data_IF_315584911809
#
_entry.id   IF_315584911809
#
_cell.length_a   1.000
_cell.length_b   1.000
_cell.length_c   1.000
_cell.angle_alpha   90.00
_cell.angle_beta   90.00
_cell.angle_gamma   90.00
#
_symmetry.space_group_name_H-M   'P 1'
#
loop_
_entity.id
_entity.type
_entity.pdbx_description
1 polymer ?
#
# COMPACT_ATOMS: atom_id res chain seq x y z
N UNK A 1 0.82 -14.77 -8.47
CA UNK A 1 2.39 -13.67 -8.97
C UNK A 1 2.04 -12.18 -8.52
N UNK A 2 3.19 -11.95 -8.53
CA UNK A 2 3.19 -9.84 -8.27
C UNK A 2 3.32 -9.72 -9.39
N UNK A 3 2.48 -8.28 -9.52
CA UNK A 3 2.57 -7.52 -10.73
C UNK A 3 3.87 -6.90 -11.54
N UNK A 4 3.98 -6.86 -12.36
CA UNK A 4 5.48 -6.75 -12.95
C UNK A 4 5.32 -5.26 -13.90
N UNK A 5 4.44 -5.14 -14.50
CA UNK A 5 3.66 -4.83 -15.83
C UNK A 5 3.53 -2.79 -14.89
N UNK A 6 3.26 -2.19 -15.85
CA UNK A 6 3.73 -0.47 -15.74
C UNK A 6 2.54 0.06 -14.81
N UNK A 7 3.09 0.54 -13.57
CA UNK A 7 2.17 1.34 -12.30
C UNK A 7 1.87 2.70 -12.99
N UNK A 8 2.37 3.68 -14.34
CA UNK A 8 1.57 4.65 -14.59
C UNK A 8 0.11 4.57 -16.07
N UNK A 9 0.31 3.17 -16.24
CA UNK A 9 -1.02 2.88 -17.11
C UNK A 9 -1.88 2.49 -16.11
N UNK A 10 -1.56 2.00 -14.81
CA UNK A 10 -2.61 1.16 -13.64
C UNK A 10 -3.04 2.93 -13.50
N UNK A 11 -2.37 3.76 -12.78
CA UNK A 11 -2.56 5.15 -12.32
C UNK A 11 -3.51 5.97 -13.11
N UNK A 12 -3.18 5.88 -14.20
CA UNK A 12 -3.54 6.60 -15.32
C UNK A 12 -4.93 5.82 -15.88
N UNK A 13 -5.49 4.96 -15.80
CA UNK A 13 -6.47 4.16 -15.56
C UNK A 13 -7.79 4.77 -14.77
N UNK A 14 -6.98 4.70 -13.59
CA UNK A 14 -7.75 5.19 -12.28
C UNK A 14 -7.88 6.35 -12.06
N UNK A 15 -7.13 7.15 -12.59
CA UNK A 15 -6.98 9.12 -11.94
C UNK A 15 -6.44 9.04 -10.46
N UNK A 16 -5.38 8.25 -10.22
CA UNK A 16 -5.27 7.95 -8.46
C UNK A 16 -3.77 7.56 -8.69
N UNK A 17 -3.21 8.43 -7.73
CA UNK A 17 -1.89 8.18 -7.84
C UNK A 17 -1.16 6.68 -6.79
N UNK A 18 -0.89 5.74 -7.13
CA UNK A 18 -1.03 4.76 -6.89
C UNK A 18 0.43 4.25 -5.84
N UNK A 19 1.62 5.48 -6.10
CA UNK A 19 2.57 5.65 -5.03
C UNK A 19 2.39 6.23 -4.28
N UNK A 20 1.79 7.19 -4.46
CA UNK A 20 1.20 7.97 -3.16
C UNK A 20 2.48 9.50 -3.40
N UNK A 21 3.13 9.60 -4.36
CA UNK A 21 4.08 10.56 -4.66
C UNK A 21 3.70 11.74 -5.76
N UNK A 22 2.57 11.24 -6.37
CA UNK A 22 1.88 11.99 -8.11
C UNK A 22 2.82 11.81 -9.14
N UNK A 23 4.19 10.78 -9.16
CA UNK A 23 5.44 11.17 -10.27
C UNK A 23 4.57 10.64 -10.82
N UNK A 24 3.27 9.51 -10.94
CA UNK A 24 2.83 9.02 -12.38
C UNK A 24 1.90 10.28 -13.13
N UNK A 25 1.64 11.34 -12.29
CA UNK A 25 0.91 12.38 -13.19
C UNK A 25 2.00 13.62 -13.29
N UNK A 26 3.15 13.61 -12.65
CA UNK A 26 3.84 15.27 -13.08
C UNK A 26 4.91 14.69 -14.01
N UNK A 27 5.49 13.44 -13.91
CA UNK A 27 6.86 13.35 -14.13
C UNK A 27 6.36 12.69 -16.28
N UNK A 28 7.62 13.91 -16.69
CA UNK A 28 7.11 13.30 -18.24
C UNK A 28 6.19 13.93 -19.05
N UNK A 29 5.34 12.85 -19.62
CA UNK A 29 4.65 13.69 -20.43
C UNK A 29 3.18 14.21 -20.15
N UNK A 30 2.95 13.94 -18.48
CA UNK A 30 1.88 14.96 -17.92
C UNK A 30 0.56 14.12 -17.81
N UNK A 31 0.35 12.78 -18.88
CA UNK A 31 -0.68 12.37 -19.23
C UNK A 31 -2.03 11.98 -18.26
N UNK A 32 -3.02 12.75 -18.16
CA UNK A 32 -3.72 12.34 -16.83
C UNK A 32 -4.92 11.41 -17.89
N UNK A 33 -5.14 11.19 -19.13
CA UNK A 33 -5.81 10.81 -19.95
C UNK A 33 -5.98 8.90 -19.57
N UNK A 34 -6.98 8.29 -20.01
CA UNK A 34 -6.84 6.61 -19.63
C UNK A 34 -6.22 6.55 -20.81
N UNK A 35 -5.61 5.11 -20.48
CA UNK A 35 -4.52 4.26 -21.45
C UNK A 35 -5.29 3.83 -22.66
N UNK A 36 -5.14 4.05 -23.66
CA UNK A 36 -4.92 3.65 -25.08
C UNK A 36 -5.90 4.27 -26.11
N UNK A 37 -6.27 3.68 -27.01
CA UNK A 37 -6.07 4.83 -28.35
C UNK A 37 -7.56 5.45 -28.29
N UNK A 38 -8.60 4.95 -27.28
CA UNK A 38 -9.87 5.43 -27.09
C UNK A 38 -9.62 6.44 -25.91
N UNK A 39 -8.59 6.41 -25.30
CA UNK A 39 -8.37 6.88 -23.63
C UNK A 39 -9.05 8.80 -24.13
N UNK A 40 -8.97 9.35 -24.62
CA UNK A 40 -9.65 10.32 -24.88
C UNK A 40 -11.26 10.42 -24.82
N UNK A 41 -11.99 9.79 -25.68
CA UNK A 41 -13.27 9.67 -25.66
C UNK A 41 -13.79 9.07 -24.64
N UNK A 42 -13.56 7.88 -23.30
CA UNK A 42 -13.85 7.76 -22.22
C UNK A 42 -13.88 8.91 -21.76
N UNK A 43 -13.76 9.93 -21.22
CA UNK A 43 -13.86 11.22 -20.08
C UNK A 43 -15.41 11.40 -19.68
N UNK A 44 -16.30 11.03 -20.22
CA UNK A 44 -18.18 11.56 -20.48
C UNK A 44 -18.51 10.37 -20.01
N UNK A 45 -18.43 8.95 -19.54
CA UNK A 45 -19.30 8.38 -19.92
C UNK A 45 -19.40 8.27 -18.33
N UNK A 46 -20.73 7.94 -17.78
CA UNK A 46 -21.40 8.43 -16.39
C UNK A 46 -21.22 6.69 -15.55
N UNK A 47 -20.20 6.94 -14.74
CA UNK A 47 -19.89 5.04 -14.18
C UNK A 47 -21.19 4.69 -13.57
N UNK A 48 -21.77 3.03 -13.93
CA UNK A 48 -22.39 2.74 -13.18
C UNK A 48 -21.79 2.62 -11.86
N UNK A 49 -22.77 2.23 -10.66
CA UNK A 49 -22.37 1.76 -9.54
C UNK A 49 -21.54 0.49 -9.12
N UNK A 50 -21.96 -0.59 -10.33
CA UNK A 50 -20.84 -1.47 -10.36
C UNK A 50 -19.39 -1.16 -10.53
N UNK A 51 -19.40 -0.53 -11.68
CA UNK A 51 -17.89 0.63 -12.57
C UNK A 51 -17.44 1.40 -11.14
N UNK A 52 -17.88 1.87 -10.34
CA UNK A 52 -16.91 2.77 -9.14
C UNK A 52 -16.80 2.29 -8.20
N UNK A 53 -17.63 0.71 -7.70
CA UNK A 53 -17.30 -0.61 -6.54
C UNK A 53 -15.94 -1.03 -7.03
N UNK A 54 -15.77 -1.46 -8.96
CA UNK A 54 -14.32 -1.87 -8.97
C UNK A 54 -13.28 -1.29 -8.84
N UNK A 55 -13.39 0.21 -9.30
CA UNK A 55 -12.32 1.23 -9.59
C UNK A 55 -12.18 1.22 -8.00
N UNK A 56 -12.89 1.88 -7.11
CA UNK A 56 -12.11 1.87 -5.59
C UNK A 56 -11.98 0.45 -5.14
N UNK A 57 -12.19 -0.57 -5.45
CA UNK A 57 -11.78 -1.91 -5.26
C UNK A 57 -9.91 -2.24 -5.77
N UNK A 58 -10.21 -1.87 -7.45
CA UNK A 58 -8.50 -2.10 -7.98
C UNK A 58 -8.15 -0.66 -7.36
N UNK A 59 -8.34 0.33 -6.94
CA UNK A 59 -7.08 1.49 -6.30
C UNK A 59 -6.36 1.06 -5.18
N UNK A 60 -7.33 0.37 -4.57
CA UNK A 60 -6.75 -0.59 -3.02
C UNK A 60 -6.13 -1.17 -3.28
N UNK A 61 -6.32 -2.22 -4.12
CA UNK A 61 -5.28 -3.67 -3.99
C UNK A 61 -4.56 -3.30 -5.03
N UNK A 62 -4.35 -2.21 -6.04
CA UNK A 62 -3.25 -2.02 -6.43
C UNK A 62 -2.12 -0.60 -6.12
N UNK A 63 -2.34 -0.37 -5.12
CA UNK A 63 -2.15 0.46 -4.04
C UNK A 63 -1.13 -0.32 -3.11
N UNK A 64 -1.82 -0.99 -2.49
CA UNK A 64 -1.12 -2.16 -1.85
C UNK A 64 -0.36 -3.20 -2.54
N UNK A 65 -0.58 -2.94 -3.79
CA UNK A 65 0.32 -4.05 -4.93
C UNK A 65 0.06 -5.68 -3.93
N UNK A 66 -1.33 -6.16 -3.51
CA UNK A 66 -2.00 -7.47 -3.37
C UNK A 66 -2.61 -8.06 -4.64
N UNK A 67 -2.81 -9.48 -5.06
CA UNK A 67 -3.99 -10.05 -5.81
C UNK A 67 -5.00 -10.30 -4.84
N UNK A 68 -6.27 -10.33 -5.83
CA UNK A 68 -7.40 -10.33 -5.87
C UNK A 68 -7.56 -11.38 -4.45
N UNK A 69 -7.41 -12.71 -4.41
CA UNK A 69 -7.08 -13.89 -3.94
C UNK A 69 -6.83 -13.65 -1.92
N UNK A 70 -5.55 -12.42 -2.24
CA UNK A 70 -4.96 -12.70 -1.04
C UNK A 70 -5.95 -11.22 -0.41
N UNK A 71 -6.67 -10.37 -1.20
CA UNK A 71 -7.15 -9.05 -0.45
C UNK A 71 -8.39 -10.21 -0.02
N UNK A 72 -9.07 -10.84 -0.57
CA UNK A 72 -10.24 -11.73 -0.20
C UNK A 72 -9.96 -12.59 0.89
N UNK A 73 -8.89 -12.99 1.25
CA UNK A 73 -8.13 -13.70 2.08
C UNK A 73 -8.28 -12.91 3.24
N UNK A 74 -7.88 -11.66 3.28
CA UNK A 74 -7.86 -10.87 4.21
C UNK A 74 -8.92 -10.07 4.62
N UNK A 75 -10.39 -9.65 3.87
CA UNK A 75 -11.13 -9.26 3.91
C UNK A 75 -12.43 -10.62 4.81
N UNK A 76 -12.06 -11.75 4.69
CA UNK A 76 -12.70 -12.97 5.63
C UNK A 76 -11.81 -12.68 7.06
N UNK A 77 -10.65 -12.72 7.10
CA UNK A 77 -10.25 -12.24 8.69
C UNK A 77 -10.64 -11.40 9.13
N UNK A 78 -10.98 -9.84 8.15
CA UNK A 78 -11.43 -8.55 8.94
C UNK A 78 -12.61 -8.55 9.50
N UNK A 79 -14.14 -9.65 8.69
CA UNK A 79 -15.16 -9.96 8.46
C UNK A 79 -15.21 -10.66 10.04
N UNK A 80 -14.64 -10.99 10.70
CA UNK A 80 -14.98 -12.16 11.95
C UNK A 80 -14.51 -10.82 12.94
N UNK A 81 -13.86 -9.74 12.72
CA UNK A 81 -13.06 -9.00 13.77
C UNK A 81 -14.76 -8.31 14.24
N UNK A 82 -14.65 -7.20 14.92
CA UNK A 82 -15.98 -6.56 15.91
C UNK A 82 -15.89 -5.07 15.23
N UNK A 83 -15.97 -4.74 15.28
CA UNK A 83 -16.04 -3.22 15.26
C UNK A 83 -16.44 -2.89 13.73
N UNK A 84 -16.06 -1.50 13.29
CA UNK A 84 -16.38 -1.05 12.23
C UNK A 84 -15.41 -1.35 10.80
N UNK A 85 -16.19 -2.52 9.99
CA UNK A 85 -15.59 -3.30 8.89
C UNK A 85 -14.18 -2.56 7.73
N UNK A 86 -14.63 -1.23 7.51
CA UNK A 86 -14.20 -0.32 6.34
C UNK A 86 -12.81 -0.41 7.78
N UNK A 87 -13.16 0.25 8.65
CA UNK A 87 -11.63 0.77 9.70
C UNK A 87 -10.55 -0.54 9.35
N UNK A 88 -11.45 -1.44 10.27
CA UNK A 88 -10.38 -2.67 10.05
C UNK A 88 -9.94 -2.81 9.12
N UNK A 89 -10.82 -3.20 7.94
CA UNK A 89 -10.09 -3.71 6.75
C UNK A 89 -8.61 -2.78 6.20
N UNK A 90 -8.59 -1.25 6.50
CA UNK A 90 -7.78 -0.50 6.53
C UNK A 90 -6.20 -1.18 7.32
N UNK A 91 -6.42 -1.22 8.89
CA UNK A 91 -5.85 -1.02 9.87
C UNK A 91 -5.09 -2.82 9.37
N UNK A 92 -5.55 -3.49 8.59
CA UNK A 92 -4.99 -4.99 8.42
C UNK A 92 -4.34 -4.42 7.06
N UNK A 93 -4.75 -3.85 6.24
CA UNK A 93 -4.06 -3.85 4.85
C UNK A 93 -2.60 -2.70 5.29
N UNK A 94 -2.54 -1.95 6.28
CA UNK A 94 -1.32 -1.06 6.71
C UNK A 94 -0.45 -1.65 7.49
N UNK A 95 -1.15 -2.75 8.18
CA UNK A 95 -0.19 -3.34 9.13
C UNK A 95 0.45 -4.76 8.73
N UNK A 96 1.05 -4.42 7.24
CA UNK A 96 1.76 -5.41 6.78
C UNK A 96 3.25 -4.96 6.77
N UNK A 97 3.54 -6.00 7.01
CA UNK A 97 5.03 -6.00 6.60
C UNK A 97 5.77 -5.40 6.07
N UNK A 98 5.44 -5.74 4.58
CA UNK A 98 5.94 -4.20 2.96
C UNK A 98 5.28 -2.66 3.22
N UNK A 99 4.35 -2.94 3.97
CA UNK A 99 3.63 -1.66 3.70
C UNK A 99 4.25 -0.98 5.02
N UNK A 100 4.11 -1.57 6.31
CA UNK A 100 4.77 -0.59 7.70
C UNK A 100 6.48 -0.47 7.17
N UNK A 101 7.35 -1.12 6.51
CA UNK A 101 8.79 -0.59 6.27
C UNK A 101 8.31 0.59 5.11
N UNK A 102 7.48 0.42 4.16
CA UNK A 102 7.63 2.16 3.61
C UNK A 102 6.70 2.81 4.38
N UNK A 103 5.94 2.83 5.67
CA UNK A 103 5.62 3.95 6.16
C UNK A 103 6.53 4.50 7.33
N UNK A 104 7.44 3.32 7.21
CA UNK A 104 9.02 3.87 8.32
C UNK A 104 9.65 4.86 7.56
N UNK A 105 9.20 4.92 6.16
CA UNK A 105 10.68 5.77 5.09
C UNK A 105 11.65 4.86 4.68
N UNK A 106 11.84 3.57 5.40
CA UNK A 106 12.70 3.16 4.96
C UNK A 106 13.28 2.72 3.31
N UNK A 107 11.93 2.89 2.84
CA UNK A 107 12.00 2.77 1.18
C UNK A 107 11.10 3.19 0.43
N UNK A 108 11.69 4.12 -0.99
CA UNK A 108 10.94 5.13 -1.23
C UNK A 108 9.23 4.84 -2.11
N UNK A 109 9.19 3.40 -2.25
CA UNK A 109 7.63 2.76 -2.31
C UNK A 109 7.81 1.48 -1.91
N UNK A 110 6.21 0.97 -1.83
CA UNK A 110 5.92 -0.07 -1.68
C UNK A 110 6.31 -0.75 -1.89
N UNK A 111 6.66 -0.99 -3.58
CA UNK A 111 7.45 -2.44 -3.89
C UNK A 111 8.41 -2.89 -3.60
N UNK A 112 9.45 -1.55 -3.77
CA UNK A 112 10.79 -1.56 -3.20
C UNK A 112 10.77 -1.85 -1.74
N UNK A 113 9.78 -1.95 -0.89
CA UNK A 113 9.97 -1.92 0.35
C UNK A 113 9.24 -3.61 0.62
N UNK A 114 8.63 -4.03 -0.32
CA UNK A 114 8.10 -5.52 -0.53
C UNK A 114 9.42 -6.48 -0.78
N UNK A 115 10.08 -5.29 -2.33
CA UNK A 115 11.84 -6.08 -2.34
C UNK A 115 12.77 -6.71 -1.22
N UNK A 116 13.34 -5.15 -0.82
CA UNK A 116 13.82 -5.40 0.86
C UNK A 116 13.30 -6.57 1.88
N UNK A 117 12.04 -6.57 2.26
CA UNK A 117 11.63 -7.48 2.83
C UNK A 117 12.09 -9.32 1.95
N UNK A 118 11.09 -9.57 0.77
CA UNK A 118 11.79 -10.71 0.08
C UNK A 118 13.20 -11.18 0.03
N UNK A 119 14.20 -9.85 0.17
CA UNK A 119 15.33 -10.65 0.03
C UNK A 119 15.65 -10.72 1.31
N UNK A 120 15.18 -10.66 2.52
CA UNK A 120 15.85 -10.92 3.64
C UNK A 120 16.49 -9.75 4.49
N UNK A 121 16.49 -8.44 4.03
CA UNK A 121 16.92 -7.45 4.48
C UNK A 121 16.11 -6.98 5.71
N UNK A 122 14.83 -7.24 6.35
CA UNK A 122 14.56 -6.74 7.21
C UNK A 122 14.57 -7.94 8.56
N UNK A 123 14.84 -7.31 9.94
CA UNK A 123 14.80 -7.88 10.98
C UNK A 123 12.84 -7.43 11.59
N UNK A 124 12.29 -8.50 12.25
CA UNK A 124 11.47 -8.25 12.99
C UNK A 124 11.63 -9.04 14.25
N UNK A 125 11.16 -8.01 14.86
CA UNK A 125 11.88 -8.71 16.62
C UNK A 125 13.24 -9.39 16.69
N UNK A 126 14.04 -8.60 16.12
CA UNK A 126 15.46 -9.08 15.85
C UNK A 126 15.69 -10.78 14.90
N UNK A 127 14.85 -11.27 14.71
CA UNK A 127 14.34 -12.40 13.81
C UNK A 127 14.54 -11.67 12.36
N UNK A 128 15.19 -12.55 10.96
CA UNK A 128 15.38 -12.07 9.91
C UNK A 128 14.18 -12.72 9.23
N UNK A 129 13.45 -12.09 8.65
CA UNK A 129 12.04 -12.09 7.93
C UNK A 129 12.14 -11.99 6.04
N UNK A 130 11.77 -12.58 5.21
CA UNK A 130 11.43 -12.70 3.92
C UNK A 130 9.62 -12.48 3.78
N UNK A 131 8.69 -12.80 4.96
CA UNK A 131 7.49 -13.00 4.14
C UNK A 131 6.95 -11.51 3.87
N UNK A 132 6.90 -10.65 2.90
CA UNK A 132 5.70 -9.09 3.20
C UNK A 132 4.39 -9.37 3.86
N UNK A 133 3.20 -10.55 4.08
CA UNK A 133 2.36 -10.68 4.21
C UNK A 133 2.07 -10.46 5.44
N UNK A 134 3.55 -10.92 6.16
CA UNK A 134 3.19 -10.92 7.77
C UNK A 134 2.31 -9.73 8.50
N UNK A 135 1.60 -10.12 9.12
CA UNK A 135 0.35 -9.14 9.87
C UNK A 135 1.01 -8.79 10.97
N UNK A 136 1.89 -7.27 11.71
CA UNK A 136 1.82 -6.72 12.71
C UNK A 136 1.32 -6.33 13.75
N UNK A 137 1.41 -6.29 15.55
CA UNK A 137 0.72 -5.54 15.96
C UNK A 137 1.54 -4.34 16.43
N UNK A 138 0.62 -3.57 17.27
CA UNK A 138 1.51 -2.44 18.15
C UNK A 138 2.42 -3.17 18.39
N UNK A 139 3.56 -2.37 19.03
CA UNK A 139 4.55 -2.41 19.62
C UNK A 139 5.63 -3.73 19.19
N UNK A 140 5.28 -4.33 17.92
CA UNK A 140 6.25 -5.03 17.12
C UNK A 140 7.77 -4.22 16.84
N UNK A 141 8.86 -4.33 16.82
CA UNK A 141 9.85 -3.55 15.87
C UNK A 141 10.70 -4.17 14.87
N UNK A 142 10.78 -3.35 13.69
CA UNK A 142 11.41 -3.56 12.59
C UNK A 142 12.26 -2.69 12.34
N UNK A 143 13.84 -3.52 12.04
CA UNK A 143 14.88 -2.95 11.39
C UNK A 143 15.59 -3.63 10.49
N UNK A 144 16.14 -3.15 9.86
CA UNK A 144 17.16 -2.84 8.56
C UNK A 144 18.64 -3.62 9.03
N UNK A 145 18.79 -4.70 8.00
CA UNK A 145 20.36 -5.42 8.20
C UNK A 145 21.43 -4.03 8.36
N UNK A 146 22.64 -4.23 8.74
CA UNK A 146 23.68 -3.14 8.39
C UNK A 146 23.80 -3.31 7.10
N UNK A 147 24.03 -4.08 6.15
CA UNK A 147 24.50 -4.56 5.18
C UNK A 147 23.55 -3.68 4.08
N UNK A 148 22.27 -3.26 4.24
CA UNK A 148 21.11 -2.88 3.46
C UNK A 148 21.41 -1.31 3.96
N UNK A 149 21.48 -0.63 5.19
CA UNK A 149 21.55 0.42 5.59
C UNK A 149 22.87 0.67 4.36
N UNK A 150 23.55 0.60 3.78
CA UNK A 150 24.51 0.75 2.66
C UNK A 150 23.77 1.02 1.57
N UNK A 151 22.84 0.94 1.25
CA UNK A 151 22.15 0.74 -0.39
C UNK A 151 21.63 2.17 -0.53
N UNK A 152 22.54 3.07 -1.48
CA UNK A 152 22.33 4.47 -1.66
C UNK A 152 20.26 4.62 -1.60
N UNK A 153 19.38 3.56 -2.58
CA UNK A 153 18.33 4.27 -2.38
C UNK A 153 17.59 3.95 -0.57
N UNK A 154 18.18 2.81 -0.02
CA UNK A 154 17.50 2.91 1.39
C UNK A 154 18.11 4.31 2.28
N UNK A 155 19.35 5.03 1.65
CA UNK A 155 19.84 6.36 2.18
C UNK A 155 18.64 7.64 1.97
N UNK A 156 18.64 7.40 0.49
CA UNK A 156 18.01 8.39 -0.19
C UNK A 156 16.26 8.68 0.21
N UNK A 157 15.96 7.28 0.39
CA UNK A 157 14.66 7.20 1.32
C UNK A 157 14.21 7.69 2.55
N UNK A 158 15.48 7.12 3.46
CA UNK A 158 14.99 8.02 5.21
C UNK A 158 15.59 9.42 4.79
N UNK A 159 16.24 10.03 3.84
CA UNK A 159 16.55 11.78 3.75
C UNK A 159 14.91 12.27 3.42
N UNK A 160 14.13 11.53 2.55
CA UNK A 160 13.04 12.31 1.49
C UNK A 160 12.39 11.65 2.67
N UNK A 161 12.20 10.74 3.82
CA UNK A 161 11.03 9.97 4.14
C UNK A 161 10.12 10.64 5.43
N UNK A 162 8.40 10.78 4.37
CA UNK A 162 7.44 10.92 4.97
C UNK A 162 7.06 9.87 6.06
N UNK A 163 7.13 9.98 7.51
CA UNK A 163 7.02 9.03 8.32
C UNK A 163 5.30 8.70 9.06
N UNK A 164 4.79 8.06 8.67
CA UNK A 164 3.50 7.71 9.17
C UNK A 164 3.52 8.03 10.32
N UNK A 165 2.57 9.16 11.25
CA UNK A 165 1.99 9.29 12.62
C UNK A 165 2.11 8.15 13.26
N UNK A 166 1.26 7.00 13.41
CA UNK A 166 1.02 5.91 13.69
C UNK A 166 2.93 4.42 13.65
N UNK A 167 3.78 5.03 13.24
CA UNK A 167 5.07 4.54 13.49
C UNK A 167 6.37 5.43 13.71
N UNK A 168 7.09 4.92 14.92
CA UNK A 168 8.24 6.05 15.25
C UNK A 168 9.41 5.00 15.03
N UNK A 169 10.46 5.93 14.01
CA UNK A 169 11.08 5.32 13.33
C UNK A 169 12.77 6.21 13.93
N UNK A 170 14.01 5.62 14.10
CA UNK A 170 15.38 6.00 14.03
C UNK A 170 16.15 6.49 12.90
N UNK A 171 15.64 7.22 11.94
CA UNK A 171 16.91 7.44 10.90
C UNK A 171 18.21 6.66 11.17
N UNK A 172 18.66 6.87 12.77
CA UNK A 172 20.33 6.66 12.63
C UNK A 172 20.65 5.23 12.59
N UNK A 173 19.27 4.47 12.80
CA UNK A 173 19.76 3.15 13.63
C UNK A 173 18.98 2.23 12.18
N UNK A 174 17.88 3.09 11.85
CA UNK A 174 17.24 2.45 10.59
C UNK A 174 16.51 1.49 11.37
N UNK A 175 16.23 1.64 12.44
CA UNK A 175 15.26 0.85 13.87
C UNK A 175 13.42 1.60 13.61
N UNK A 176 12.76 0.75 13.60
CA UNK A 176 11.55 1.70 14.33
C UNK A 176 10.03 0.43 14.99
N UNK A 177 9.45 1.12 15.53
CA UNK A 177 8.37 0.32 16.15
C UNK A 177 6.92 0.79 15.50
N UNK A 178 6.50 -0.19 15.81
CA UNK A 178 4.69 -0.08 15.17
C UNK A 178 4.08 0.47 16.60
N UNK A 179 3.75 1.63 16.60
CA UNK A 179 3.28 2.48 17.71
C UNK A 179 1.81 1.81 18.10
N UNK A 180 1.02 2.42 17.48
CA UNK A 180 -0.62 1.80 16.96
C UNK A 180 -1.53 1.98 16.07
N UNK A 181 -2.42 1.48 16.17
CA UNK A 181 -3.21 1.27 15.16
C UNK A 181 -3.18 2.49 14.12
N UNK A 182 -3.25 2.72 12.36
CA UNK A 182 -3.52 4.10 12.08
C UNK A 182 -4.92 4.31 12.59
N UNK A 183 -5.34 5.30 12.17
CA UNK A 183 -6.65 6.06 12.36
C UNK A 183 -7.29 6.04 10.77
N UNK A 184 -8.62 6.89 10.37
CA UNK A 184 -9.20 6.47 9.23
C UNK A 184 -8.79 8.09 8.28
N UNK A 185 -8.58 9.59 9.72
CA UNK A 185 -7.92 10.44 8.99
C UNK A 185 -6.70 10.07 8.33
N UNK A 186 -6.13 9.05 8.74
CA UNK A 186 -4.40 9.06 8.16
C UNK A 186 -4.45 8.19 6.57
N UNK A 187 -5.43 7.90 6.19
CA UNK A 187 -6.03 6.88 4.82
C UNK A 187 -6.05 7.80 3.90
N UNK A 188 -5.56 7.80 2.74
CA UNK A 188 -5.36 8.73 1.37
C UNK A 188 -6.95 8.82 1.13
N UNK A 189 -7.06 10.36 1.25
CA UNK A 189 -8.68 11.34 0.85
C UNK A 189 -9.12 10.89 -0.52
N UNK A 190 -8.37 10.22 -1.39
CA UNK A 190 -8.97 9.55 -2.63
C UNK A 190 -9.69 7.80 -2.69
N UNK A 191 -9.84 7.26 -2.09
CA UNK A 191 -10.18 5.85 -1.60
C UNK A 191 -11.61 6.23 -0.69
N UNK A 192 -12.68 5.50 -1.17
CA UNK A 192 -14.13 5.16 -0.93
C UNK A 192 -13.65 3.86 -0.70
N UNK A 193 -13.88 3.55 0.85
CA UNK A 193 -13.54 2.13 1.28
C UNK A 193 -14.79 1.61 1.80
N UNK A 194 -16.12 2.36 1.87
CA UNK A 194 -17.60 1.71 2.00
C UNK A 194 -18.12 0.61 0.51
N UNK A 195 -17.57 1.32 -0.92
CA UNK A 195 -16.98 1.04 -2.57
C UNK A 195 -16.41 -0.75 -2.34
N UNK A 196 -15.58 -0.71 -1.72
CA UNK A 196 -14.21 -1.71 -1.81
C UNK A 196 -15.13 -3.07 -0.62
N UNK A 197 -15.47 -2.38 0.49
CA UNK A 197 -16.42 -3.17 1.76
C UNK A 197 -17.89 -4.01 0.73
N UNK A 198 -18.74 -3.19 0.20
CA UNK A 198 -19.39 -3.74 -0.48
C UNK A 198 -19.32 -4.70 -1.72
N UNK A 199 -18.26 -4.26 -2.44
CA UNK A 199 -17.79 -5.26 -3.49
C UNK A 199 -17.10 -6.58 -2.81
N UNK A 200 -16.44 -6.54 -1.90
CA UNK A 200 -16.18 -7.95 -1.05
C UNK A 200 -17.19 -8.56 -0.38
N UNK A 201 -17.96 -8.11 -0.29
CA UNK A 201 -19.39 -8.54 0.61
C UNK A 201 -20.20 -9.48 -0.82
N UNK A 202 -20.16 -8.90 -1.51
CA UNK A 202 -20.98 -9.99 -2.50
C UNK A 202 -20.00 -11.13 -2.79
N UNK A 203 -18.75 -11.11 -3.19
CA UNK A 203 -17.34 -11.96 -3.47
C UNK A 203 -17.06 -13.36 -2.45
N UNK A 204 -17.39 -12.84 -1.01
CA UNK A 204 -17.26 -13.63 0.18
C UNK A 204 -18.70 -13.85 1.07
N UNK A 205 -19.02 -15.01 0.25
CA UNK A 205 -19.97 -15.69 1.30
C UNK A 205 -19.40 -16.63 2.56
#
# INVERSE_FOLDING_TARGET
MKYTGSIFKRSRRLGFSLLENNKEFSKGKKRKTIPGQHGNRFRSSTMSGYAQQLQEKQRMQYMYGITDKQFRRLFRLVLKQRGNLAVNLFRVLESRLDNIVYRMGFAPTRRSARQLVNHGHVLLNDRTVDTPSIILNPGDKVRLKAKTIKIPIVKAASESGVVSPFVETNNKTFEGTYVRFPERSELPAGINESYVVEWYKRLVK
#
